data_IF_370080000678
#
_entry.id   IF_370080000678
#
_cell.length_a   1.000
_cell.length_b   1.000
_cell.length_c   1.000
_cell.angle_alpha   90.00
_cell.angle_beta   90.00
_cell.angle_gamma   90.00
#
_symmetry.space_group_name_H-M   'P 1'
#
loop_
_entity.id
_entity.type
_entity.pdbx_description
1 polymer ?
#
# COMPACT_ATOMS: atom_id res chain seq x y z
N UNK A 1 -18.00 -3.97 23.33
CA UNK A 1 -17.54 -2.89 23.40
C UNK A 1 -17.22 -2.79 21.97
N UNK A 2 -17.28 -2.07 21.20
CA UNK A 2 -16.89 -1.88 19.62
C UNK A 2 -15.72 -1.92 19.71
N UNK A 3 -14.93 -2.84 19.00
CA UNK A 3 -12.98 -2.37 19.29
C UNK A 3 -12.82 -1.88 17.55
N UNK A 4 -12.27 -1.24 17.66
CA UNK A 4 -11.99 -0.38 16.84
C UNK A 4 -11.36 -1.10 15.87
N UNK A 5 -11.35 -1.45 14.39
CA UNK A 5 -10.47 -2.24 13.57
C UNK A 5 -9.25 -1.93 14.11
N UNK A 6 -8.41 -3.28 14.29
CA UNK A 6 -6.77 -3.15 14.48
C UNK A 6 -5.95 -3.18 13.26
N UNK A 7 -6.37 -3.55 11.41
CA UNK A 7 -5.96 -3.69 10.82
C UNK A 7 -7.03 -2.90 9.19
N UNK A 8 -6.74 -2.14 8.55
CA UNK A 8 -7.97 -1.55 7.96
C UNK A 8 -6.87 -1.78 6.38
N UNK A 9 -7.66 -2.31 5.47
CA UNK A 9 -7.43 -2.44 3.56
C UNK A 9 -8.08 -1.13 3.37
N UNK A 10 -7.46 -0.62 2.61
CA UNK A 10 -7.51 0.69 1.67
C UNK A 10 -7.59 0.18 -0.23
N UNK A 11 -9.07 0.42 -0.38
CA UNK A 11 -8.53 0.21 -2.30
C UNK A 11 -9.26 1.55 -2.56
N UNK A 12 -8.05 2.18 -2.63
CA UNK A 12 -8.13 3.67 -3.81
C UNK A 12 -9.07 3.18 -5.01
N UNK A 13 -10.21 3.77 -5.79
CA UNK A 13 -10.77 3.54 -6.85
C UNK A 13 -11.30 4.49 -7.00
N UNK A 14 -11.78 4.90 -8.82
CA UNK A 14 -12.37 5.77 -8.73
C UNK A 14 -11.42 7.06 -9.48
N UNK A 15 -10.54 6.93 -9.02
CA UNK A 15 -9.40 8.31 -9.60
C UNK A 15 -10.05 8.67 -11.46
N UNK A 16 -9.56 7.52 -12.35
CA UNK A 16 -9.65 7.18 -13.37
C UNK A 16 -11.78 8.02 -14.33
N UNK A 17 -12.57 7.47 -13.50
CA UNK A 17 -13.43 8.72 -13.32
C UNK A 17 -13.81 9.74 -13.00
N UNK A 18 -13.21 9.98 -11.77
CA UNK A 18 -13.15 11.23 -11.24
C UNK A 18 -12.31 12.15 -12.39
N UNK A 19 -11.20 11.71 -12.90
CA UNK A 19 -9.80 12.71 -13.97
C UNK A 19 -10.93 13.24 -14.93
N UNK A 20 -12.17 11.83 -15.56
CA UNK A 20 -12.49 12.09 -16.77
C UNK A 20 -14.15 13.30 -16.25
N UNK A 21 -14.69 12.94 -15.12
CA UNK A 21 -15.88 13.78 -14.95
C UNK A 21 -15.35 15.37 -14.32
N UNK A 22 -13.79 15.47 -13.83
CA UNK A 22 -13.23 16.45 -14.29
C UNK A 22 -12.68 17.78 -15.21
N UNK A 23 -12.41 16.78 -16.07
CA UNK A 23 -11.73 17.05 -17.07
C UNK A 23 -10.27 17.36 -16.76
N UNK A 24 -9.53 16.61 -15.97
CA UNK A 24 -8.70 16.71 -15.04
C UNK A 24 -7.34 15.65 -15.66
N UNK A 25 -6.35 15.78 -16.14
CA UNK A 25 -5.11 14.76 -16.01
C UNK A 25 -5.26 13.08 -15.27
N UNK A 26 -4.55 11.96 -15.56
CA UNK A 26 -4.67 11.06 -15.16
C UNK A 26 -3.26 10.97 -14.16
N UNK A 27 -2.31 11.96 -14.19
CA UNK A 27 -1.68 12.57 -13.73
C UNK A 27 -1.62 13.33 -12.31
N UNK A 28 -2.67 13.87 -12.83
CA UNK A 28 -3.16 14.93 -11.15
C UNK A 28 -4.39 14.22 -10.98
N UNK A 29 -5.26 13.38 -11.01
CA UNK A 29 -5.97 12.60 -10.70
C UNK A 29 -5.10 11.83 -9.58
N UNK A 30 -3.96 10.72 -10.17
CA UNK A 30 -3.49 9.86 -9.13
C UNK A 30 -2.56 10.85 -8.10
N UNK A 31 -2.05 11.52 -8.66
CA UNK A 31 -1.28 12.79 -7.42
C UNK A 31 -2.62 12.72 -6.33
N UNK A 32 -3.56 13.22 -6.48
CA UNK A 32 -4.45 13.82 -5.68
C UNK A 32 -5.21 12.30 -5.12
N UNK A 33 -4.93 11.32 -5.38
CA UNK A 33 -5.20 10.56 -5.13
C UNK A 33 -4.54 9.86 -3.81
N UNK A 34 -3.41 9.49 -4.13
CA UNK A 34 -1.92 9.83 -3.23
C UNK A 34 -1.82 10.66 -1.60
N UNK A 35 -2.40 11.72 -1.94
CA UNK A 35 -2.80 12.99 -1.25
C UNK A 35 -3.92 12.72 -0.05
N UNK A 36 -5.14 11.88 -0.76
CA UNK A 36 -6.18 11.28 -0.12
C UNK A 36 -5.81 10.30 0.65
N UNK A 37 -5.29 9.46 0.62
CA UNK A 37 -4.55 7.68 0.95
C UNK A 37 -4.18 8.92 1.77
N UNK A 38 -3.06 9.64 2.04
CA UNK A 38 -2.60 9.98 3.15
C UNK A 38 -3.08 10.32 4.21
N UNK A 39 -4.27 11.47 3.92
CA UNK A 39 -5.00 11.89 4.80
C UNK A 39 -5.59 10.71 5.01
N UNK A 40 -6.62 9.68 4.53
CA UNK A 40 -6.72 8.64 5.57
C UNK A 40 -6.00 8.02 6.12
N UNK A 41 -4.44 7.62 6.07
CA UNK A 41 -4.13 6.87 6.72
C UNK A 41 -3.26 7.47 8.29
N UNK A 42 -3.62 9.08 8.17
CA UNK A 42 -3.70 10.15 9.54
C UNK A 42 -4.29 10.06 10.27
N UNK A 43 -5.46 9.63 9.77
CA UNK A 43 -7.06 9.75 10.38
C UNK A 43 -7.10 8.42 11.37
N UNK A 44 -6.68 7.20 10.05
CA UNK A 44 -6.46 5.28 10.87
C UNK A 44 -5.39 6.06 12.55
N UNK A 45 -4.17 6.82 11.98
CA UNK A 45 -3.50 6.26 12.80
C UNK A 45 -4.15 7.16 14.19
N UNK A 46 -4.72 8.30 14.13
CA UNK A 46 -5.17 9.34 15.26
C UNK A 46 -6.73 8.02 15.89
N UNK A 47 -6.73 7.16 15.29
CA UNK A 47 -8.06 5.92 15.58
C UNK A 47 -7.36 4.76 16.64
N UNK A 48 -6.21 4.97 16.23
CA UNK A 48 -5.48 3.97 17.28
C UNK A 48 -5.86 2.76 16.29
N UNK A 49 -5.61 2.41 14.84
CA UNK A 49 -5.30 2.03 14.27
C UNK A 49 -4.17 1.62 13.96
N UNK A 50 -3.86 -0.04 14.22
CA UNK A 50 -2.27 -0.52 13.97
C UNK A 50 -1.77 -0.99 12.67
N UNK A 51 -2.59 -1.06 11.71
CA UNK A 51 -2.09 -1.05 10.52
C UNK A 51 -2.90 -1.17 9.85
N UNK A 52 -2.32 -0.49 8.08
CA UNK A 52 -2.99 0.04 7.15
C UNK A 52 -2.36 -0.61 5.89
N UNK A 53 -3.22 -1.03 5.14
CA UNK A 53 -2.98 -2.19 3.75
C UNK A 53 -3.47 -1.47 2.88
N UNK A 54 -2.68 -0.45 1.76
CA UNK A 54 -2.65 0.53 0.91
C UNK A 54 -2.72 -0.69 -0.57
N UNK A 55 -3.75 -0.80 -1.38
CA UNK A 55 -3.97 -1.38 -2.63
C UNK A 55 -3.32 -0.84 -3.64
N UNK A 56 -2.43 -0.52 -3.64
CA UNK A 56 -2.27 0.52 -5.16
C UNK A 56 -2.22 0.03 -6.46
N UNK A 57 -1.55 -1.30 -6.71
CA UNK A 57 -1.07 -1.74 -8.21
C UNK A 57 -1.45 -3.40 -7.70
N UNK A 58 -2.64 -4.38 -8.61
CA UNK A 58 -2.64 -5.55 -8.75
C UNK A 58 -1.43 -5.54 -9.70
N UNK A 59 -1.12 -6.85 -9.87
CA UNK A 59 -0.48 -7.62 -10.90
C UNK A 59 -0.81 -7.73 -12.48
N UNK A 60 -2.20 -7.92 -12.12
CA UNK A 60 -2.99 -7.63 -13.22
C UNK A 60 -3.48 -6.07 -13.89
N UNK A 61 -3.37 -5.27 -13.21
CA UNK A 61 -3.15 -3.96 -13.48
C UNK A 61 -2.11 -3.90 -14.51
N UNK A 62 -0.84 -4.53 -14.43
CA UNK A 62 0.35 -4.08 -14.92
C UNK A 62 0.38 -4.62 -16.60
N UNK A 63 -0.83 -4.87 -17.36
CA UNK A 63 -1.36 -4.97 -18.24
C UNK A 63 -1.71 -3.44 -19.03
N UNK A 64 -2.49 -2.34 -17.88
CA UNK A 64 -2.65 -1.12 -18.30
C UNK A 64 -1.86 -0.79 -19.68
N UNK A 65 -2.40 0.71 -20.19
CA UNK A 65 -1.75 1.11 -21.67
C UNK A 65 -0.32 2.16 -20.40
N UNK A 66 0.67 2.05 -21.33
CA UNK A 66 1.91 2.95 -20.14
C UNK A 66 1.53 3.90 -19.44
N UNK A 67 1.01 4.73 -20.25
CA UNK A 67 0.70 6.55 -20.33
C UNK A 67 -0.19 6.63 -18.75
N UNK A 68 -1.33 5.28 -18.56
CA UNK A 68 -1.84 4.97 -17.02
C UNK A 68 -1.03 4.95 -16.23
N UNK A 69 0.43 3.80 -16.67
CA UNK A 69 0.88 3.51 -15.38
C UNK A 69 2.33 4.30 -15.30
N UNK A 70 2.83 5.06 -16.20
CA UNK A 70 3.23 6.43 -15.85
C UNK A 70 2.90 7.30 -14.56
N UNK A 71 1.59 7.08 -14.66
CA UNK A 71 1.13 8.55 -13.93
C UNK A 71 0.62 7.43 -12.81
N UNK A 72 0.14 6.37 -12.54
CA UNK A 72 0.53 5.28 -10.95
C UNK A 72 1.65 5.15 -10.50
N UNK A 73 2.60 4.96 -11.12
CA UNK A 73 4.16 5.17 -10.76
C UNK A 73 4.95 6.69 -10.24
N UNK A 74 4.61 7.61 -11.15
CA UNK A 74 4.87 8.86 -10.74
C UNK A 74 4.38 9.18 -9.32
N UNK A 75 3.07 8.77 -9.12
CA UNK A 75 2.16 9.36 -8.27
C UNK A 75 2.48 8.45 -6.91
N UNK A 76 3.22 7.12 -7.39
CA UNK A 76 3.62 6.54 -6.29
C UNK A 76 4.76 7.06 -5.77
N UNK A 77 5.64 7.06 -6.59
CA UNK A 77 7.22 7.64 -6.35
C UNK A 77 6.79 9.13 -5.23
N UNK A 78 5.95 9.86 -5.83
CA UNK A 78 5.56 10.91 -5.03
C UNK A 78 5.14 10.96 -3.22
N UNK A 79 4.01 9.82 -3.30
CA UNK A 79 3.91 9.34 -2.55
C UNK A 79 5.24 8.76 -1.15
N UNK A 80 5.55 8.03 -1.92
CA UNK A 80 6.99 7.01 -0.69
C UNK A 80 7.94 8.31 -0.63
N UNK A 81 8.26 9.27 -1.54
CA UNK A 81 9.59 9.98 -1.31
C UNK A 81 9.33 11.63 -0.62
N UNK A 82 8.09 11.67 -0.55
CA UNK A 82 7.45 12.91 -0.65
C UNK A 82 6.67 12.82 0.66
N UNK A 83 5.13 12.36 0.02
CA UNK A 83 4.10 12.38 1.65
C UNK A 83 4.27 11.45 2.80
N UNK A 84 4.74 10.42 2.46
CA UNK A 84 4.90 9.29 3.85
C UNK A 84 5.74 9.95 4.70
N UNK A 85 7.43 10.39 4.43
CA UNK A 85 8.36 11.03 5.24
C UNK A 85 7.66 12.38 5.53
N UNK A 86 6.88 13.27 5.04
CA UNK A 86 6.32 14.51 5.55
C UNK A 86 5.37 14.46 6.43
N UNK A 87 4.64 13.29 6.37
CA UNK A 87 3.67 13.10 7.46
C UNK A 87 3.74 11.98 9.34
N UNK A 88 4.64 11.00 8.22
CA UNK A 88 4.63 9.65 9.58
C UNK A 88 6.16 9.60 9.85
N UNK A 89 6.00 9.94 11.31
CA UNK A 89 7.46 9.78 12.18
C UNK A 89 8.12 8.46 12.05
N UNK A 90 9.33 8.02 11.31
CA UNK A 90 9.94 6.80 11.49
C UNK A 90 10.42 6.23 12.87
N UNK A 91 10.20 7.13 13.99
CA UNK A 91 10.46 6.40 15.12
C UNK A 91 9.42 5.53 15.79
N UNK A 92 7.88 6.26 15.24
CA UNK A 92 6.69 5.50 15.65
C UNK A 92 6.03 4.69 14.65
N UNK A 93 6.37 4.97 13.44
CA UNK A 93 5.46 4.18 12.11
C UNK A 93 6.43 3.41 11.65
N UNK A 94 6.31 1.89 10.67
CA UNK A 94 7.15 1.44 9.97
C UNK A 94 6.20 1.30 8.74
N UNK A 95 6.78 0.83 7.43
CA UNK A 95 7.01 0.97 6.34
C UNK A 95 6.88 -0.76 5.47
N UNK A 96 6.05 -0.87 4.98
CA UNK A 96 6.78 -2.15 3.90
C UNK A 96 6.24 -2.71 2.74
N UNK A 97 6.18 -2.98 1.51
CA UNK A 97 6.21 -3.08 -0.06
C UNK A 97 5.56 -4.24 0.29
N UNK A 98 4.82 -4.91 -0.36
CA UNK A 98 4.46 -6.26 -0.68
C UNK A 98 3.80 -6.56 -2.28
N UNK A 99 4.63 -7.75 -2.89
CA UNK A 99 4.23 -7.79 -4.27
C UNK A 99 5.38 -8.16 -4.87
N UNK A 100 5.53 -8.08 -6.16
CA UNK A 100 6.51 -8.78 -7.23
C UNK A 100 7.75 -6.93 -7.48
N UNK A 101 8.57 -6.71 -6.91
CA UNK A 101 9.78 -5.93 -7.33
C UNK A 101 10.16 -5.85 -8.49
N UNK A 102 10.40 -7.23 -9.05
CA UNK A 102 10.69 -7.79 -10.54
C UNK A 102 9.93 -7.00 -11.34
N UNK A 103 8.39 -6.72 -11.36
CA UNK A 103 7.95 -5.99 -12.24
C UNK A 103 7.55 -4.69 -12.18
N UNK A 104 8.06 -3.61 -11.21
CA UNK A 104 8.09 -2.62 -10.91
C UNK A 104 9.41 -1.93 -11.29
N UNK A 105 9.02 -0.29 -11.63
CA UNK A 105 10.06 0.04 -12.18
C UNK A 105 11.34 0.61 -10.58
N UNK A 106 12.54 0.77 -11.68
CA UNK A 106 13.75 0.54 -10.28
C UNK A 106 13.61 2.13 -9.54
N UNK A 107 12.97 2.97 -9.79
CA UNK A 107 12.90 4.09 -9.18
C UNK A 107 11.86 3.81 -7.71
N UNK A 108 10.85 3.23 -8.21
CA UNK A 108 9.75 3.05 -7.51
C UNK A 108 10.52 1.90 -6.16
N UNK A 109 11.03 0.99 -6.61
CA UNK A 109 11.47 0.05 -5.73
C UNK A 109 12.49 0.46 -4.81
N UNK A 110 13.20 1.51 -5.33
CA UNK A 110 14.29 2.14 -4.39
C UNK A 110 13.59 3.37 -3.46
N UNK A 111 12.78 4.08 -3.74
CA UNK A 111 11.94 4.50 -2.82
C UNK A 111 11.17 3.80 -1.59
N UNK A 112 11.20 2.73 -2.32
CA UNK A 112 10.39 1.89 -1.13
C UNK A 112 11.19 1.25 -0.33
N UNK A 113 12.29 0.97 -0.86
CA UNK A 113 13.57 0.01 0.21
C UNK A 113 13.90 1.20 1.20
N UNK A 114 13.75 2.64 0.94
CA UNK A 114 14.41 3.62 1.32
C UNK A 114 13.67 3.57 2.95
N UNK A 115 12.55 3.94 2.16
CA UNK A 115 11.69 3.68 3.33
C UNK A 115 11.07 2.42 4.73
N UNK A 116 11.26 1.57 3.69
CA UNK A 116 11.66 0.01 4.41
C UNK A 116 12.68 -0.01 5.74
N UNK A 117 14.07 0.89 4.82
CA UNK A 117 15.09 1.36 5.76
C UNK A 117 14.80 1.71 7.02
N UNK A 118 14.16 3.02 6.86
CA UNK A 118 14.43 4.18 7.80
C UNK A 118 13.10 4.37 8.47
N UNK A 119 11.85 3.68 8.17
CA UNK A 119 10.64 3.29 9.20
C UNK A 119 10.72 2.42 9.26
N UNK A 120 10.67 2.15 10.99
CA UNK A 120 10.69 0.81 11.54
C UNK A 120 10.45 0.93 12.81
N UNK A 121 9.36 2.10 13.34
CA UNK A 121 8.30 2.11 14.48
C UNK A 121 7.33 1.16 14.84
N UNK A 122 7.45 0.96 15.94
CA UNK A 122 6.28 -0.32 16.18
C UNK A 122 5.02 0.23 16.74
N UNK A 123 4.18 1.81 16.24
CA UNK A 123 2.80 1.66 16.94
C UNK A 123 1.87 1.86 15.75
N UNK A 124 2.39 2.17 14.33
CA UNK A 124 1.21 2.35 13.03
C UNK A 124 2.40 1.51 12.07
N UNK A 125 1.59 0.78 11.08
CA UNK A 125 2.28 -0.15 10.35
C UNK A 125 1.63 -0.10 8.94
N UNK A 126 2.40 0.61 7.90
CA UNK A 126 1.55 1.29 6.63
C UNK A 126 2.53 0.14 5.78
N UNK A 127 1.35 -0.67 5.31
CA UNK A 127 1.77 -1.99 4.13
C UNK A 127 1.08 -1.38 2.55
N UNK A 128 2.33 -1.00 1.45
CA UNK A 128 2.03 -0.71 0.19
C UNK A 128 2.23 -2.26 -0.46
N UNK A 129 0.62 -2.50 -1.06
CA UNK A 129 0.76 -3.48 -2.04
C UNK A 129 1.09 -2.86 -3.51
N UNK A 130 2.01 -3.11 -4.55
CA UNK A 130 1.99 -2.66 -5.43
C UNK A 130 2.96 -4.03 -6.29
N UNK A 131 1.99 -4.10 -7.69
CA UNK A 131 2.57 -5.57 -8.65
C UNK A 131 1.90 -6.64 -7.39
N UNK A 132 0.94 -6.66 -6.36
CA UNK A 132 0.49 -7.81 -5.68
C UNK A 132 -0.41 -8.64 -6.67
N UNK A 133 -0.36 -9.85 -6.02
CA UNK A 133 -1.29 -10.82 -6.20
C UNK A 133 -1.92 -12.02 -5.28
N UNK A 134 -2.80 -11.58 -4.90
CA UNK A 134 -3.37 -12.56 -3.18
C UNK A 134 -3.35 -13.85 -4.33
N UNK A 135 -2.88 -14.77 -4.76
CA UNK A 135 -3.35 -15.74 -5.19
C UNK A 135 -1.70 -16.45 -4.70
N UNK A 136 -0.51 -15.65 -5.44
CA UNK A 136 1.00 -15.54 -5.55
C UNK A 136 1.55 -15.21 -2.93
N UNK A 137 0.69 -14.99 -3.14
CA UNK A 137 0.72 -14.43 -1.66
C UNK A 137 0.08 -15.85 -0.88
N UNK A 138 -0.85 -16.28 -0.91
CA UNK A 138 -1.76 -17.68 -0.62
C UNK A 138 -0.42 -18.76 -0.68
N UNK A 139 0.28 -18.70 -1.96
CA UNK A 139 1.42 -19.71 -2.12
C UNK A 139 2.43 -19.70 -1.48
N UNK A 140 2.86 -18.38 -1.42
CA UNK A 140 4.16 -17.90 -0.09
C UNK A 140 4.01 -18.60 1.00
N UNK A 141 2.77 -17.57 1.85
CA UNK A 141 1.57 -18.31 3.19
C UNK A 141 2.22 -19.72 3.31
N UNK A 142 1.23 -20.58 2.01
CA UNK A 142 1.71 -22.20 2.53
C UNK A 142 3.07 -22.08 2.31
N UNK A 143 4.27 -22.26 1.30
CA UNK A 143 5.41 -22.56 2.00
C UNK A 143 6.03 -22.33 3.09
N UNK A 144 5.95 -21.04 3.49
CA UNK A 144 6.15 -20.66 4.82
C UNK A 144 5.81 -21.32 5.96
N UNK A 145 4.57 -21.29 5.63
CA UNK A 145 3.84 -22.80 7.15
C UNK A 145 4.19 -23.45 7.10
N UNK A 146 4.56 -24.68 6.14
CA UNK A 146 5.05 -25.93 5.75
C UNK A 146 7.08 -25.45 6.58
N UNK A 147 7.42 -24.67 6.03
CA UNK A 147 9.15 -24.48 6.42
C UNK A 147 8.93 -23.74 7.94
N UNK A 148 8.11 -22.82 8.38
CA UNK A 148 8.56 -22.88 9.99
C UNK A 148 7.31 -23.79 10.91
N UNK A 149 6.64 -24.61 10.20
CA UNK A 149 5.38 -25.56 11.32
C UNK A 149 4.99 -25.07 12.08
N UNK A 150 4.26 -24.16 11.22
CA UNK A 150 3.00 -23.07 11.56
C UNK A 150 1.58 -22.94 11.06
N UNK A 151 0.93 -22.02 11.79
CA UNK A 151 -0.64 -22.38 10.78
C UNK A 151 -0.49 -21.52 9.76
N UNK A 152 -1.13 -21.41 8.72
CA UNK A 152 -1.04 -20.75 7.53
C UNK A 152 -1.51 -19.48 7.56
N UNK A 153 -2.29 -19.10 8.45
CA UNK A 153 -2.82 -17.94 8.74
C UNK A 153 -1.78 -17.04 9.26
N UNK A 154 -0.70 -17.58 10.03
CA UNK A 154 0.33 -16.89 11.09
C UNK A 154 1.65 -16.42 9.59
N UNK A 155 1.20 -17.14 8.91
CA UNK A 155 2.61 -17.42 7.44
C UNK A 155 2.14 -16.29 6.55
N UNK A 156 0.68 -15.29 6.35
CA UNK A 156 0.22 -14.48 5.40
C UNK A 156 1.26 -12.95 5.71
N UNK A 157 2.02 -12.76 5.28
CA UNK A 157 2.87 -11.63 5.94
C UNK A 157 1.68 -10.23 5.83
N UNK A 158 0.90 -10.14 5.03
CA UNK A 158 0.01 -8.77 5.21
C UNK A 158 -1.09 -9.23 6.85
N UNK A 159 -0.95 -10.32 7.21
CA UNK A 159 -1.82 -10.87 8.28
C UNK A 159 -3.61 -10.00 8.04
N UNK A 160 -4.44 -10.67 8.98
CA UNK A 160 -5.88 -10.65 8.75
C UNK A 160 -6.00 -9.26 8.91
N UNK A 161 -6.82 -8.83 7.58
CA UNK A 161 -7.94 -7.67 7.60
C UNK A 161 -9.34 -7.64 8.19
N UNK A 162 -9.21 -6.73 8.87
CA UNK A 162 -10.25 -6.52 9.72
C UNK A 162 -11.55 -5.71 9.35
N UNK A 163 -11.04 -4.50 8.30
CA UNK A 163 -12.08 -3.84 7.35
C UNK A 163 -11.81 -3.36 6.47
N UNK A 164 -12.38 -3.20 4.82
CA UNK A 164 -11.95 -2.59 4.08
C UNK A 164 -12.77 -1.16 3.67
N UNK A 165 -11.99 -0.28 3.59
CA UNK A 165 -12.44 0.69 2.92
C UNK A 165 -12.11 1.13 1.25
N UNK A 166 -13.27 1.05 0.28
CA UNK A 166 -13.71 1.12 -1.25
C UNK A 166 -13.57 2.26 -1.60
#
# INVERSE_FOLDING_TARGET
MDRSPAHVGLIPDGLRRWARANGASLADAYLRGSEKVTEILLALQRNEVQTASVYNLSRANLARPDDQLEAVYAASIYFLTTLVPANFDAATCSFRMHGDRDLLPAEFVAAAEALEATMTGPDFRINLLAAYDAEDELRSAYRRAQAQECDINDAFEIGRVDMVIR
#
